data_IF_674597683030
#
_entry.id   IF_674597683030
#
_cell.length_a   1.000
_cell.length_b   1.000
_cell.length_c   1.000
_cell.angle_alpha   90.00
_cell.angle_beta   90.00
_cell.angle_gamma   90.00
#
_symmetry.space_group_name_H-M   'P 1'
#
loop_
_entity.id
_entity.type
_entity.pdbx_description
1 polymer ?
#
# COMPACT_ATOMS: atom_id res chain seq x y z
N UNK A 1 -26.00 33.01 3.21
CA UNK A 1 -24.77 32.96 3.10
C UNK A 1 -23.90 31.75 1.93
N UNK A 2 -24.29 32.35 0.71
CA UNK A 2 -23.36 31.67 -0.62
C UNK A 2 -22.10 32.55 -0.79
N UNK A 3 -21.21 31.62 -1.67
CA UNK A 3 -20.29 32.34 -2.41
C UNK A 3 -18.99 32.68 -1.38
N UNK A 4 -17.99 32.02 -1.34
CA UNK A 4 -16.52 31.65 -1.66
C UNK A 4 -15.79 30.77 -1.81
N UNK A 5 -16.68 29.50 -2.46
CA UNK A 5 -15.71 28.24 -2.49
C UNK A 5 -14.47 28.59 -2.86
N UNK A 6 -13.78 29.48 -4.04
CA UNK A 6 -12.05 29.56 -4.04
C UNK A 6 -11.29 29.86 -2.74
N UNK A 7 -12.08 30.61 -1.81
CA UNK A 7 -11.36 31.24 -0.96
C UNK A 7 -11.48 29.69 0.50
N UNK A 8 -12.17 28.76 0.06
CA UNK A 8 -12.29 27.82 1.30
C UNK A 8 -11.09 26.84 0.58
N UNK A 9 -10.95 26.63 -0.92
CA UNK A 9 -9.59 25.98 -1.68
C UNK A 9 -8.47 26.81 -0.90
N UNK A 10 -8.44 27.93 -1.21
CA UNK A 10 -6.90 28.69 -1.13
C UNK A 10 -6.76 27.96 0.52
N UNK A 11 -7.77 28.31 1.61
CA UNK A 11 -7.72 28.45 2.86
C UNK A 11 -6.88 26.66 3.19
N UNK A 12 -7.81 25.91 2.41
CA UNK A 12 -7.45 24.37 2.33
C UNK A 12 -5.64 24.22 2.12
N UNK A 13 -5.54 24.07 1.01
CA UNK A 13 -4.20 24.61 0.51
C UNK A 13 -2.93 24.99 1.19
N UNK A 14 -3.44 26.29 2.00
CA UNK A 14 -2.58 27.04 3.42
C UNK A 14 -2.67 25.95 4.15
N UNK A 15 -3.69 25.32 4.98
CA UNK A 15 -3.76 24.42 6.12
C UNK A 15 -2.71 23.29 5.67
N UNK A 16 -2.98 22.71 4.40
CA UNK A 16 -1.96 21.52 3.89
C UNK A 16 -0.44 21.85 3.46
N UNK A 17 -0.37 22.58 3.29
CA UNK A 17 1.11 23.00 3.26
C UNK A 17 2.03 23.55 4.40
N UNK A 18 0.94 24.39 5.44
CA UNK A 18 1.45 24.59 6.81
C UNK A 18 1.75 22.75 7.56
N UNK A 19 0.60 22.08 7.22
CA UNK A 19 0.89 21.22 8.20
C UNK A 19 2.05 20.32 7.26
N UNK A 20 2.25 20.14 6.06
CA UNK A 20 3.70 19.52 5.47
C UNK A 20 5.05 20.17 5.51
N UNK A 21 4.88 21.38 6.12
CA UNK A 21 6.19 22.41 6.11
C UNK A 21 6.17 21.72 7.79
N UNK A 22 5.24 21.55 9.17
CA UNK A 22 5.41 20.90 10.51
C UNK A 22 5.89 19.42 10.15
N UNK A 23 5.58 18.80 9.11
CA UNK A 23 5.98 17.63 8.77
C UNK A 23 5.13 16.83 9.49
N UNK A 24 3.74 17.32 9.64
CA UNK A 24 2.56 16.69 9.90
C UNK A 24 1.49 15.62 9.12
N UNK A 25 2.52 14.95 8.26
CA UNK A 25 2.11 14.80 6.95
C UNK A 25 0.65 13.55 6.68
N UNK A 26 0.50 12.79 8.30
CA UNK A 26 -0.94 12.05 8.49
C UNK A 26 -1.85 12.82 8.77
N UNK A 27 -1.82 14.49 9.07
CA UNK A 27 -2.78 15.10 9.57
C UNK A 27 -3.38 15.96 8.08
N UNK A 28 -2.10 16.12 7.60
CA UNK A 28 -2.55 16.95 6.25
C UNK A 28 -3.09 16.20 5.18
N UNK A 29 -3.00 14.97 5.22
CA UNK A 29 -3.57 13.63 4.48
C UNK A 29 -5.17 13.02 5.08
N UNK A 30 -5.38 13.23 6.01
CA UNK A 30 -6.66 13.54 7.04
C UNK A 30 -7.62 14.40 6.91
N UNK A 31 -6.92 15.95 6.58
CA UNK A 31 -7.64 17.14 6.29
C UNK A 31 -8.25 17.02 4.68
N UNK A 32 -7.18 16.34 3.87
CA UNK A 32 -7.44 15.69 2.38
C UNK A 32 -8.70 15.54 2.22
N UNK A 33 -8.43 14.09 2.92
CA UNK A 33 -9.54 12.99 2.90
C UNK A 33 -11.14 13.25 3.48
N UNK A 34 -10.16 14.19 4.60
CA UNK A 34 -12.42 14.68 4.54
C UNK A 34 -12.66 15.60 3.55
N UNK A 35 -12.11 16.74 3.05
CA UNK A 35 -12.71 17.48 2.08
C UNK A 35 -12.64 17.37 0.89
N UNK A 36 -11.56 16.15 0.03
CA UNK A 36 -11.40 15.96 -1.29
C UNK A 36 -12.57 15.46 -1.86
N UNK A 37 -13.92 14.41 -1.17
CA UNK A 37 -14.92 13.79 -1.64
C UNK A 37 -16.27 15.33 -2.06
N UNK A 38 -15.76 15.81 -1.50
CA UNK A 38 -17.07 16.95 -1.42
C UNK A 38 -16.52 17.65 -2.19
N UNK A 39 -17.54 18.52 -3.13
CA UNK A 39 -17.61 19.88 -4.37
C UNK A 39 -17.14 20.73 -3.14
N UNK A 40 -16.34 22.02 -4.26
CA UNK A 40 -15.80 21.48 -5.81
C UNK A 40 -14.89 20.76 -5.37
N UNK A 41 -13.61 20.51 -4.06
CA UNK A 41 -12.71 20.08 -4.06
C UNK A 41 -12.14 18.59 -4.65
N UNK A 42 -13.48 17.50 -5.04
CA UNK A 42 -13.22 16.65 -5.83
C UNK A 42 -12.48 17.26 -7.22
N UNK A 43 -13.05 18.08 -7.81
CA UNK A 43 -12.57 18.82 -9.01
C UNK A 43 -11.24 19.37 -9.29
N UNK A 44 -10.57 19.57 -8.23
CA UNK A 44 -9.11 20.32 -7.90
C UNK A 44 -7.95 19.45 -8.19
N UNK A 45 -7.17 19.20 -9.24
CA UNK A 45 -6.18 18.65 -9.85
C UNK A 45 -5.37 19.19 -8.85
N UNK A 46 -4.93 20.11 -8.31
CA UNK A 46 -3.73 20.82 -7.31
C UNK A 46 -4.00 19.78 -6.02
N UNK A 47 -5.43 19.78 -5.42
CA UNK A 47 -5.73 18.98 -4.29
C UNK A 47 -5.75 17.52 -4.70
N UNK A 48 -6.01 16.72 -5.53
CA UNK A 48 -5.34 15.72 -5.43
C UNK A 48 -4.06 15.28 -5.96
N UNK A 49 -3.03 16.37 -6.31
CA UNK A 49 -1.54 16.13 -6.54
C UNK A 49 -0.82 16.48 -4.81
N UNK A 50 -1.85 17.52 -4.17
CA UNK A 50 -0.69 17.54 -2.56
C UNK A 50 -1.56 16.48 -1.58
N UNK A 51 -2.41 15.40 -2.08
CA UNK A 51 -3.09 13.95 -1.40
C UNK A 51 -1.55 13.20 -1.80
N UNK A 52 -1.39 12.82 -3.08
CA UNK A 52 -0.58 11.92 -4.06
C UNK A 52 1.01 12.31 -3.21
N UNK A 53 1.31 13.39 -3.28
CA UNK A 53 2.65 14.00 -2.73
C UNK A 53 2.55 13.60 -1.67
N UNK A 54 1.84 13.72 -0.59
CA UNK A 54 1.81 13.60 0.95
C UNK A 54 2.13 11.67 1.32
N UNK A 55 0.93 11.15 0.40
CA UNK A 55 0.76 9.43 0.57
C UNK A 55 1.58 9.27 0.29
N UNK A 56 2.67 10.02 -0.72
CA UNK A 56 4.29 9.34 -1.30
C UNK A 56 5.24 9.67 -0.20
N UNK A 57 5.15 11.13 0.26
CA UNK A 57 5.69 10.95 1.68
C UNK A 57 5.29 10.11 3.21
N UNK A 58 4.51 9.52 3.01
CA UNK A 58 4.38 8.40 4.36
C UNK A 58 4.48 7.20 3.68
N UNK A 59 4.43 6.82 2.63
CA UNK A 59 5.16 5.62 1.81
C UNK A 59 6.73 5.42 2.49
N UNK A 60 7.34 6.15 2.30
CA UNK A 60 8.77 6.51 2.53
C UNK A 60 9.06 6.45 3.74
N UNK A 61 8.35 6.65 4.87
CA UNK A 61 7.83 6.82 6.02
C UNK A 61 7.71 5.34 6.84
N UNK A 62 6.89 4.54 5.67
CA UNK A 62 5.81 3.47 6.49
C UNK A 62 7.30 2.10 6.33
N UNK A 63 6.70 1.12 6.93
CA UNK A 63 7.00 -0.20 6.72
C UNK A 63 6.81 -0.76 5.09
N UNK A 64 7.56 -1.92 5.02
CA UNK A 64 7.16 -2.33 3.61
C UNK A 64 6.08 -2.84 3.23
N UNK A 65 5.17 -3.17 3.99
CA UNK A 65 3.71 -3.59 3.08
C UNK A 65 3.08 -2.56 3.22
N UNK A 66 3.01 -1.60 4.43
CA UNK A 66 2.28 -0.54 4.65
C UNK A 66 2.40 0.60 3.22
N UNK A 67 4.08 0.66 2.49
CA UNK A 67 4.46 0.96 2.39
C UNK A 67 3.54 0.64 0.16
N UNK A 68 3.42 -0.10 0.25
CA UNK A 68 3.22 -0.88 -1.15
C UNK A 68 1.62 -0.54 -1.11
N UNK A 69 0.74 -0.40 -0.47
CA UNK A 69 -0.62 0.45 -0.08
C UNK A 69 -0.72 1.93 -0.10
N UNK A 70 0.22 2.52 0.15
CA UNK A 70 0.44 3.88 0.51
C UNK A 70 0.53 4.16 -1.03
N UNK A 71 1.57 3.61 -1.97
CA UNK A 71 2.38 3.80 -3.06
C UNK A 71 0.92 3.91 -4.21
N UNK A 72 -0.48 2.59 -3.60
CA UNK A 72 -1.10 2.66 -4.75
C UNK A 72 -1.89 3.14 -4.74
N UNK A 73 -2.01 4.32 -3.18
CA UNK A 73 -2.73 5.06 -2.95
C UNK A 73 -2.67 6.92 -3.95
N UNK A 74 -1.42 6.49 -3.71
CA UNK A 74 -0.65 7.67 -4.43
C UNK A 74 -0.56 7.81 -5.65
N UNK A 75 -0.91 6.69 -6.65
CA UNK A 75 -0.68 6.67 -8.18
C UNK A 75 -2.33 6.79 -8.29
N UNK A 76 -3.37 6.76 -7.22
CA UNK A 76 -4.52 6.59 -7.54
C UNK A 76 -5.51 8.62 -7.93
N UNK A 77 -4.47 9.09 -6.41
CA UNK A 77 -4.56 10.46 -6.65
C UNK A 77 -4.19 11.40 -7.99
N UNK A 78 -2.85 10.82 -8.57
CA UNK A 78 -1.63 11.14 -9.84
C UNK A 78 -2.92 10.86 -10.33
N UNK A 79 -3.60 9.88 -10.92
CA UNK A 79 -4.20 9.30 -12.21
C UNK A 79 -5.43 10.04 -12.00
N UNK A 80 -6.08 10.75 -10.65
CA UNK A 80 -7.01 10.93 -10.43
C UNK A 80 -6.92 12.42 -11.07
N UNK A 81 -5.86 13.03 -10.78
CA UNK A 81 -5.28 14.66 -11.35
C UNK A 81 -4.90 14.71 -13.11
N UNK A 82 -4.60 13.35 -13.46
CA UNK A 82 -4.48 13.29 -14.99
C UNK A 82 -5.73 12.94 -15.46
N UNK A 83 -6.99 12.53 -14.87
CA UNK A 83 -8.38 12.51 -15.49
C UNK A 83 -8.91 14.26 -15.26
N UNK A 84 -8.48 14.90 -14.28
CA UNK A 84 -9.22 16.15 -14.64
C UNK A 84 -8.05 17.46 -15.38
N UNK A 85 -6.95 17.49 -15.26
CA UNK A 85 -5.83 17.45 -16.21
C UNK A 85 -4.69 16.73 -16.61
N UNK A 86 -4.91 16.82 -18.24
CA UNK A 86 -3.87 15.35 -19.03
C UNK A 86 -2.56 16.37 -19.27
N UNK A 87 -2.69 17.49 -19.11
CA UNK A 87 -1.37 17.74 -19.57
C UNK A 87 -0.28 18.01 -18.41
N UNK A 88 -0.91 17.29 -17.23
CA UNK A 88 -0.15 17.80 -16.14
C UNK A 88 1.05 16.65 -15.83
N UNK A 89 2.49 17.26 -16.05
CA UNK A 89 3.96 16.92 -16.23
C UNK A 89 4.01 16.14 -14.96
N UNK A 90 3.33 16.69 -13.42
CA UNK A 90 3.62 16.29 -12.34
C UNK A 90 3.29 15.05 -11.94
N UNK A 91 1.87 14.68 -12.59
CA UNK A 91 1.03 13.75 -12.05
C UNK A 91 2.09 12.21 -13.08
N UNK A 92 2.11 12.80 -14.45
CA UNK A 92 2.84 11.42 -14.95
C UNK A 92 4.19 10.86 -14.57
N UNK A 93 5.30 12.26 -14.45
CA UNK A 93 6.57 12.07 -13.69
C UNK A 93 6.12 11.14 -12.47
N UNK A 94 5.56 11.23 -11.86
CA UNK A 94 5.42 10.66 -10.37
C UNK A 94 4.50 9.46 -10.44
N UNK A 95 3.88 8.92 -11.28
CA UNK A 95 2.88 7.28 -11.65
C UNK A 95 4.37 6.85 -12.49
N UNK A 96 4.79 6.93 -13.04
CA UNK A 96 6.28 6.44 -13.46
C UNK A 96 7.45 6.36 -12.21
N UNK A 97 7.43 7.20 -11.96
CA UNK A 97 8.27 6.79 -10.79
C UNK A 97 8.10 5.96 -9.66
N UNK A 98 6.54 5.94 -9.07
CA UNK A 98 5.88 5.01 -8.74
C UNK A 98 6.06 3.62 -8.96
N UNK A 99 5.54 3.45 -10.11
CA UNK A 99 5.18 1.78 -11.01
C UNK A 99 6.66 1.39 -11.12
N UNK A 100 7.50 2.12 -11.57
CA UNK A 100 9.07 1.99 -11.01
C UNK A 100 9.84 0.87 -9.52
N UNK A 101 9.19 1.42 -8.97
CA UNK A 101 9.07 1.64 -7.32
C UNK A 101 8.17 0.10 -6.65
N UNK A 102 7.39 0.35 -7.32
CA UNK A 102 6.56 -0.90 -7.44
C UNK A 102 7.13 -2.46 -8.00
N UNK A 103 7.55 -2.09 -8.70
CA UNK A 103 8.21 -3.27 -9.71
C UNK A 103 9.58 -3.41 -9.00
N UNK A 104 10.01 -3.19 -8.23
CA UNK A 104 11.22 -3.22 -7.63
C UNK A 104 11.11 -4.04 -5.88
N UNK A 105 10.12 -3.26 -5.43
CA UNK A 105 9.68 -4.42 -4.64
C UNK A 105 9.03 -5.62 -4.49
N UNK A 106 8.84 -6.34 -5.64
CA UNK A 106 8.40 -7.84 -6.27
C UNK A 106 9.73 -8.48 -6.63
N UNK A 107 11.05 -8.17 -6.76
CA UNK A 107 11.69 -8.87 -7.18
C UNK A 107 12.65 -9.24 -6.31
N UNK A 108 12.12 -9.01 -4.55
CA UNK A 108 12.66 -9.37 -3.86
C UNK A 108 12.10 -10.55 -3.08
N UNK A 109 11.17 -11.24 -3.67
CA UNK A 109 10.77 -12.14 -2.79
C UNK A 109 11.62 -13.69 -2.81
N UNK A 110 12.53 -13.43 -1.93
CA UNK A 110 12.16 -14.95 -0.60
C UNK A 110 12.40 -16.11 -1.32
N UNK A 111 13.70 -16.81 -1.77
CA UNK A 111 14.05 -18.03 -2.11
C UNK A 111 14.69 -18.54 -0.89
N UNK A 112 13.40 -19.04 -0.45
CA UNK A 112 13.42 -19.67 0.83
C UNK A 112 12.82 -21.05 -0.04
N UNK A 113 13.72 -22.10 -0.95
CA UNK A 113 13.19 -23.16 -0.89
C UNK A 113 13.63 -24.56 0.00
N UNK A 114 12.39 -24.48 0.54
CA UNK A 114 12.38 -25.75 1.49
C UNK A 114 13.06 -26.90 1.15
N UNK A 115 14.15 -26.98 1.33
CA UNK A 115 14.39 -28.90 0.68
C UNK A 115 13.72 -29.95 1.52
N UNK A 116 12.98 -29.84 1.09
CA UNK A 116 12.41 -31.51 1.89
C UNK A 116 13.23 -33.04 1.81
N UNK A 117 14.32 -32.79 2.41
CA UNK A 117 14.87 -33.62 2.60
C UNK A 117 14.35 -34.91 3.43
N UNK A 118 13.82 -35.68 2.22
CA UNK A 118 13.35 -36.91 2.72
C UNK A 118 14.63 -38.04 2.71
N UNK A 119 15.11 -38.36 3.92
CA UNK A 119 15.99 -39.13 4.16
C UNK A 119 15.18 -41.13 4.50
N UNK A 120 15.53 -41.14 3.21
CA UNK A 120 14.70 -43.12 3.40
C UNK A 120 15.92 -43.49 4.55
N UNK A 121 15.09 -44.33 5.37
CA UNK A 121 15.72 -45.44 6.56
C UNK A 121 15.27 -46.72 5.87
N UNK A 122 15.66 -47.46 4.86
CA UNK A 122 16.02 -48.96 5.03
C UNK A 122 16.43 -49.66 6.26
N UNK A 123 15.40 -49.96 7.02
CA UNK A 123 16.02 -50.97 8.45
C UNK A 123 15.39 -52.20 8.62
N UNK A 124 15.79 -53.46 7.77
CA UNK A 124 15.41 -54.79 7.20
C UNK A 124 15.88 -55.33 9.05
N UNK A 125 14.78 -56.19 9.77
CA UNK A 125 15.58 -56.72 10.62
C UNK A 125 13.89 -58.17 10.94
N UNK A 126 14.12 -58.97 10.19
CA UNK A 126 13.58 -60.22 10.45
C UNK A 126 13.51 -60.80 11.76
N UNK A 127 12.27 -61.03 12.47
CA UNK A 127 12.35 -62.15 13.82
C UNK A 127 10.69 -62.64 14.08
N UNK A 128 10.26 -63.62 13.30
CA UNK A 128 9.85 -64.95 14.04
C UNK A 128 8.61 -64.87 14.72
N UNK A 129 7.67 -65.67 14.47
CA UNK A 129 6.87 -66.73 14.98
C UNK A 129 6.17 -66.55 15.98
N UNK A 130 4.95 -67.81 15.59
CA UNK A 130 4.18 -68.34 16.63
C UNK A 130 2.81 -68.07 17.71
N UNK A 131 1.94 -67.90 17.35
CA UNK A 131 0.75 -69.15 18.03
C UNK A 131 0.70 -68.75 19.26
N UNK A 132 -0.46 -69.14 20.05
CA UNK A 132 -1.71 -69.43 20.20
C UNK A 132 -2.52 -68.91 20.85
N UNK A 133 -4.12 -68.92 21.03
CA UNK A 133 -5.05 -68.85 21.68
C UNK A 133 -5.15 -67.89 22.97
N UNK A 134 -6.47 -67.32 23.45
CA UNK A 134 -7.67 -68.06 23.65
C UNK A 134 -8.70 -67.00 23.50
N UNK A 135 -9.92 -67.45 24.17
CA UNK A 135 -11.09 -66.45 24.29
C UNK A 135 -10.87 -65.50 25.91
N UNK A 136 -11.45 -65.28 25.67
CA UNK A 136 -12.81 -64.68 26.46
C UNK A 136 -13.58 -63.40 27.05
N UNK A 137 -15.14 -63.40 26.85
CA UNK A 137 -15.74 -62.48 27.11
C UNK A 137 -15.86 -62.16 28.34
N UNK A 138 -16.45 -60.85 28.49
CA UNK A 138 -16.65 -59.34 29.77
C UNK A 138 -17.55 -58.57 29.20
#
# INVERSE_FOLDING_TARGET
MRHYPEQRESILQEIILVLADLGKFKEALDELDLYLPSFPYQENPTLHIYAGLITLRLSKLANHTENKTLLIQARDHFTRTLALDQDNTIAKTFIEEINEELHSTEDSGDDNSEVEMEMDLDGDRSSKRARSHTDAQG
#
